data_IF_656848305261
#
_entry.id   IF_656848305261
#
_cell.length_a   1.000
_cell.length_b   1.000
_cell.length_c   1.000
_cell.angle_alpha   90.00
_cell.angle_beta   90.00
_cell.angle_gamma   90.00
#
_symmetry.space_group_name_H-M   'P 1'
#
loop_
_entity.id
_entity.type
_entity.pdbx_description
1 polymer ?
#
# COMPACT_ATOMS: atom_id res chain seq x y z
N UNK A 1 1.61 13.51 6.23
CA UNK A 1 3.21 13.43 6.07
C UNK A 1 2.81 13.48 4.65
N UNK A 2 3.77 14.84 4.00
CA UNK A 2 3.81 14.81 2.25
C UNK A 2 4.77 14.59 2.09
N UNK A 3 5.30 13.66 1.13
CA UNK A 3 7.06 13.39 0.77
C UNK A 3 7.07 14.41 -1.16
N UNK A 4 8.26 15.22 -0.66
CA UNK A 4 8.88 15.83 -2.03
C UNK A 4 9.79 15.04 -2.35
N UNK A 5 9.69 14.28 -3.43
CA UNK A 5 10.95 14.30 -4.35
C UNK A 5 11.17 14.59 -5.32
N UNK A 6 12.63 14.41 -6.08
CA UNK A 6 13.04 15.27 -7.03
C UNK A 6 13.30 13.79 -8.27
N UNK A 7 13.38 12.74 -7.99
CA UNK A 7 13.31 11.68 -8.23
C UNK A 7 11.97 11.57 -9.25
N UNK A 8 12.43 10.55 -10.53
CA UNK A 8 11.05 10.16 -11.25
C UNK A 8 11.24 8.93 -10.51
N UNK A 9 9.08 8.34 -10.15
CA UNK A 9 8.85 6.93 -9.71
C UNK A 9 8.85 6.25 -10.56
N UNK A 10 9.89 5.32 -10.04
CA UNK A 10 9.05 3.80 -11.01
C UNK A 10 7.85 2.89 -10.62
N UNK A 11 6.74 2.69 -11.20
CA UNK A 11 5.91 1.88 -10.54
C UNK A 11 6.49 0.74 -11.03
N UNK A 12 6.29 -0.40 -9.64
CA UNK A 12 6.63 -1.79 -9.91
C UNK A 12 5.27 -3.00 -10.11
N UNK A 13 4.19 -2.43 -9.32
CA UNK A 13 3.34 -2.84 -10.04
C UNK A 13 1.24 -2.33 -9.12
N UNK A 14 0.99 -3.39 -8.86
CA UNK A 14 -0.33 -2.87 -8.11
C UNK A 14 -1.33 -4.14 -7.44
N UNK A 15 -1.82 -4.43 -6.59
CA UNK A 15 -2.53 -4.86 -5.53
C UNK A 15 -4.01 -4.67 -5.14
N UNK A 16 -4.88 -5.53 -5.25
CA UNK A 16 -6.05 -5.32 -4.51
C UNK A 16 -5.74 -5.83 -3.21
N UNK A 17 -6.21 -5.14 -1.95
CA UNK A 17 -6.26 -5.36 -0.26
C UNK A 17 -7.22 -6.52 0.11
N UNK A 18 -8.15 -6.85 -0.83
CA UNK A 18 -9.20 -7.33 0.05
C UNK A 18 -9.60 -6.94 1.17
N UNK A 19 -10.18 -7.22 2.13
CA UNK A 19 -11.10 -7.10 3.11
C UNK A 19 -10.27 -7.12 4.59
N UNK A 20 -9.03 -8.16 4.12
CA UNK A 20 -8.09 -8.54 5.00
C UNK A 20 -6.07 -8.14 5.08
N UNK A 21 -5.89 -8.43 5.92
CA UNK A 21 -5.05 -8.15 6.34
C UNK A 21 -3.53 -8.72 5.32
N UNK A 22 -2.74 -8.28 4.74
CA UNK A 22 -1.64 -9.30 4.09
C UNK A 22 -0.44 -8.42 3.84
N UNK A 23 -0.01 -8.91 3.04
CA UNK A 23 0.98 -8.98 2.57
C UNK A 23 1.79 -9.33 1.07
N UNK A 24 2.81 -8.48 0.52
CA UNK A 24 3.40 -8.90 -1.41
C UNK A 24 5.27 -8.71 -0.99
N UNK A 25 5.52 -9.70 -1.37
CA UNK A 25 6.83 -9.57 -1.43
C UNK A 25 7.24 -9.24 -3.23
N UNK A 26 8.04 -8.39 -3.03
CA UNK A 26 8.68 -7.90 -4.60
C UNK A 26 9.97 -7.44 -4.63
N UNK A 27 10.52 -8.20 -5.25
CA UNK A 27 12.27 -7.98 -5.02
C UNK A 27 12.74 -6.69 -5.76
N UNK A 28 12.00 -5.51 -6.51
CA UNK A 28 12.30 -4.59 -7.11
C UNK A 28 12.52 -3.67 -5.43
N UNK A 29 11.38 -3.91 -4.66
CA UNK A 29 11.58 -3.12 -3.46
C UNK A 29 13.62 -3.03 -2.61
N UNK A 30 13.83 -3.19 -3.26
CA UNK A 30 15.46 -3.37 -3.03
C UNK A 30 16.32 -2.42 -3.80
N UNK A 31 15.65 -2.03 -4.89
CA UNK A 31 15.97 -1.28 -5.82
C UNK A 31 16.02 0.20 -5.66
N UNK A 32 15.87 1.06 -4.81
CA UNK A 32 15.32 2.05 -4.06
C UNK A 32 14.27 2.27 -2.89
N UNK A 33 13.78 3.41 -2.83
CA UNK A 33 12.62 3.60 -1.27
C UNK A 33 11.41 3.84 -1.98
N UNK A 34 11.04 2.34 -1.37
CA UNK A 34 9.63 2.08 -1.61
C UNK A 34 8.97 3.19 -1.48
N UNK A 35 7.44 3.21 -2.53
CA UNK A 35 6.43 4.54 -2.96
C UNK A 35 4.99 3.62 -2.77
N UNK A 36 3.84 4.38 -2.10
CA UNK A 36 2.57 3.48 -2.45
C UNK A 36 1.37 4.52 -2.91
N UNK A 37 0.65 4.52 -3.75
CA UNK A 37 -0.95 5.31 -3.56
C UNK A 37 -1.92 4.23 -3.42
N UNK A 38 -2.78 4.79 -2.93
CA UNK A 38 -3.86 3.75 -2.76
C UNK A 38 -5.23 4.64 -3.28
N UNK A 39 -5.79 3.76 -4.18
CA UNK A 39 -7.11 3.88 -4.42
C UNK A 39 -7.98 3.38 -4.48
N UNK A 40 -9.87 3.95 -4.53
CA UNK A 40 -10.77 3.61 -4.34
C UNK A 40 -10.50 3.43 -2.63
N UNK A 41 -10.87 4.29 -2.19
CA UNK A 41 -11.22 4.59 -0.94
C UNK A 41 -12.78 5.89 -0.78
N UNK A 42 -13.91 4.81 -0.11
CA UNK A 42 -15.38 5.23 0.05
C UNK A 42 -15.10 5.68 1.31
N UNK A 43 -16.21 7.30 1.48
CA UNK A 43 -16.43 8.06 2.56
C UNK A 43 -17.11 6.96 3.60
N UNK A 44 -16.75 6.67 4.75
CA UNK A 44 -17.15 6.18 6.30
C UNK A 44 -16.51 4.69 5.99
N UNK A 45 -15.32 4.11 5.02
CA UNK A 45 -14.48 3.20 5.77
C UNK A 45 -13.54 3.04 6.06
N UNK A 46 -12.61 2.14 6.35
CA UNK A 46 -11.52 1.85 7.32
C UNK A 46 -10.49 1.41 6.04
N UNK A 47 -9.79 2.67 5.09
CA UNK A 47 -8.58 1.82 4.28
C UNK A 47 -7.41 1.40 5.47
N UNK A 48 -6.53 0.21 4.91
CA UNK A 48 -5.36 -0.24 5.42
C UNK A 48 -4.54 0.57 6.00
N UNK A 49 -4.00 0.27 6.91
CA UNK A 49 -2.47 1.07 7.04
C UNK A 49 -1.44 0.37 6.29
N UNK A 50 -0.51 1.14 5.28
CA UNK A 50 0.67 0.18 4.57
C UNK A 50 2.16 0.10 5.01
N UNK A 51 2.76 -0.76 5.27
CA UNK A 51 4.04 -0.67 5.72
C UNK A 51 5.10 -1.42 4.92
N UNK A 52 6.40 -1.14 5.26
CA UNK A 52 7.45 -1.78 4.61
C UNK A 52 8.62 -2.14 4.70
N UNK A 53 8.66 -3.84 4.86
CA UNK A 53 10.10 -4.04 5.24
C UNK A 53 10.69 -4.79 4.56
N UNK A 54 12.34 -4.28 4.20
CA UNK A 54 12.58 -5.08 3.38
C UNK A 54 12.26 -4.65 2.08
N UNK A 55 12.20 -6.27 1.49
CA UNK A 55 11.47 -6.52 -0.40
C UNK A 55 9.73 -6.78 0.13
N UNK A 56 9.50 -6.08 1.29
CA UNK A 56 7.75 -7.05 1.56
C UNK A 56 7.21 -5.68 1.96
N UNK A 57 5.75 -5.57 1.40
CA UNK A 57 5.13 -3.96 1.77
C UNK A 57 3.61 -5.39 2.46
N UNK A 58 3.07 -4.80 3.27
CA UNK A 58 2.29 -4.85 4.18
C UNK A 58 1.21 -4.42 4.38
N UNK A 59 -0.09 -4.75 4.84
CA UNK A 59 -1.17 -4.22 5.02
C UNK A 59 -2.06 -4.56 6.05
N UNK A 60 -2.65 -3.57 6.63
CA UNK A 60 -2.93 -4.25 8.20
C UNK A 60 -4.38 -3.40 8.64
N UNK A 61 -5.68 -3.69 8.34
CA UNK A 61 -7.21 -2.91 8.46
C UNK A 61 -6.93 -2.87 10.30
N UNK A 62 -7.30 -1.51 10.67
CA UNK A 62 -6.92 -0.96 12.17
C UNK A 62 -8.47 -1.53 12.64
N UNK A 63 -9.47 -1.91 11.44
CA UNK A 63 -10.99 -2.01 12.10
C UNK A 63 -10.59 -3.56 12.72
N UNK A 64 -11.88 -3.58 14.00
CA UNK A 64 -11.95 -4.99 14.28
C UNK A 64 -13.42 -5.34 13.24
N UNK A 65 -13.94 -4.18 12.90
CA UNK A 65 -14.75 -4.71 12.35
C UNK A 65 -15.01 -4.93 10.79
N UNK A 66 -15.07 -6.19 10.37
CA UNK A 66 -14.58 -6.50 8.85
C UNK A 66 -15.69 -5.59 7.63
N UNK A 67 -16.89 -5.52 8.53
CA UNK A 67 -17.83 -4.79 7.97
C UNK A 67 -17.44 -3.31 7.41
N UNK A 68 -16.33 -2.71 8.27
CA UNK A 68 -15.56 -1.12 7.35
C UNK A 68 -14.69 -1.60 6.83
N UNK A 69 -13.87 -2.46 6.11
CA UNK A 69 -12.46 -2.89 6.10
C UNK A 69 -13.01 -2.70 4.24
N UNK A 70 -12.57 -2.07 3.71
CA UNK A 70 -12.66 -1.87 1.98
C UNK A 70 -11.45 -2.36 1.85
N UNK A 71 -11.86 -3.18 0.28
CA UNK A 71 -10.87 -3.60 -0.21
C UNK A 71 -10.15 -1.92 -1.22
N UNK A 72 -9.37 -2.19 -1.35
CA UNK A 72 -8.68 -0.92 -2.08
C UNK A 72 -7.52 -1.33 -2.96
N UNK A 73 -7.24 -0.26 -4.43
CA UNK A 73 -6.11 -0.61 -5.12
C UNK A 73 -4.97 0.17 -4.61
N UNK A 74 -4.01 -0.28 -4.42
CA UNK A 74 -2.57 -0.35 -4.22
C UNK A 74 -1.86 -0.30 -5.09
N UNK A 75 -1.19 1.21 -5.72
CA UNK A 75 0.03 1.18 -6.84
C UNK A 75 1.48 1.17 -6.22
N UNK A 76 2.62 0.36 -6.23
CA UNK A 76 3.50 0.61 -5.87
C UNK A 76 4.88 0.61 -6.40
N UNK A 77 5.73 0.88 -6.35
CA UNK A 77 7.01 1.61 -6.40
C UNK A 77 8.08 2.03 -5.91
N UNK A 78 9.25 2.34 -6.79
CA UNK A 78 10.36 3.14 -5.89
C UNK A 78 10.71 4.11 -6.09
N UNK A 79 11.21 5.26 -5.05
CA UNK A 79 11.93 6.40 -6.32
C UNK A 79 13.28 6.37 -6.55
#
# INVERSE_FOLDING_TARGET
MVDVTNRLPRTLGSVWTGTSDGSLGHAGFSQGEPWFAMLGQEVGNVSPEISFSGTTMSWTFQSALTAYRESCLILYGVY
#
